data_IF_474310077531
#
_entry.id   IF_474310077531
#
_cell.length_a   1.000
_cell.length_b   1.000
_cell.length_c   1.000
_cell.angle_alpha   90.00
_cell.angle_beta   90.00
_cell.angle_gamma   90.00
#
_symmetry.space_group_name_H-M   'P 1'
#
loop_
_entity.id
_entity.type
_entity.pdbx_description
1 polymer ?
#
# COMPACT_ATOMS: atom_id res chain seq x y z
N UNK A 1 36.48 -5.64 -25.10
CA UNK A 1 36.03 -6.80 -23.75
C UNK A 1 34.75 -6.64 -24.18
N UNK A 2 33.57 -7.52 -24.00
CA UNK A 2 32.50 -7.83 -23.92
C UNK A 2 30.99 -6.93 -23.57
N UNK A 3 30.16 -6.43 -23.30
CA UNK A 3 29.60 -5.15 -22.43
C UNK A 3 29.01 -5.85 -21.58
N UNK A 4 28.61 -7.10 -21.36
CA UNK A 4 28.36 -7.61 -20.35
C UNK A 4 29.57 -8.12 -19.19
N UNK A 5 30.85 -8.11 -19.64
CA UNK A 5 32.05 -7.98 -18.44
C UNK A 5 32.44 -6.87 -18.15
N UNK A 6 32.20 -6.10 -18.82
CA UNK A 6 32.18 -4.58 -18.22
C UNK A 6 31.52 -4.13 -17.20
N UNK A 7 29.76 -4.84 -17.43
CA UNK A 7 28.78 -4.50 -16.36
C UNK A 7 28.78 -4.89 -15.25
N UNK A 8 29.38 -6.62 -15.58
CA UNK A 8 29.83 -7.54 -14.37
C UNK A 8 31.18 -6.89 -13.78
N UNK A 9 32.56 -6.83 -13.38
CA UNK A 9 32.93 -5.84 -13.24
C UNK A 9 32.98 -4.20 -12.78
N UNK A 10 31.93 -3.58 -13.21
CA UNK A 10 31.31 -2.73 -12.49
C UNK A 10 30.02 -2.58 -11.31
N UNK A 11 29.48 -3.62 -11.22
CA UNK A 11 28.81 -4.26 -10.43
C UNK A 11 30.13 -4.43 -9.10
N UNK A 12 31.16 -5.16 -9.22
CA UNK A 12 31.83 -5.77 -8.30
C UNK A 12 32.85 -4.66 -8.37
N UNK A 13 33.05 -3.52 -8.60
CA UNK A 13 33.66 -2.41 -8.32
C UNK A 13 34.98 -2.45 -8.30
N UNK A 14 35.08 -3.35 -9.31
CA UNK A 14 36.90 -3.55 -9.52
C UNK A 14 36.74 -2.85 -11.33
N UNK A 15 36.01 -2.37 -11.86
CA UNK A 15 36.40 -1.76 -13.07
C UNK A 15 36.99 -0.22 -12.38
N UNK A 16 38.24 -0.12 -13.63
CA UNK A 16 38.98 0.87 -13.35
C UNK A 16 37.93 2.56 -13.91
N UNK A 17 38.48 3.62 -13.40
CA UNK A 17 37.55 4.82 -12.90
C UNK A 17 37.11 4.78 -14.19
N UNK A 18 38.39 5.09 -14.96
CA UNK A 18 38.46 6.06 -16.39
C UNK A 18 37.61 4.99 -17.20
N UNK A 19 37.22 3.92 -16.90
CA UNK A 19 35.90 2.35 -17.59
C UNK A 19 34.50 2.78 -17.44
N UNK A 20 34.59 2.76 -16.02
CA UNK A 20 33.92 3.27 -15.24
C UNK A 20 33.01 4.35 -15.60
N UNK A 21 33.59 5.50 -15.88
CA UNK A 21 32.77 6.45 -16.52
C UNK A 21 32.60 6.66 -17.70
N UNK A 22 33.67 6.01 -18.61
CA UNK A 22 33.18 5.70 -20.51
C UNK A 22 31.50 4.87 -19.83
N UNK A 23 31.69 3.61 -18.91
CA UNK A 23 30.30 2.83 -19.40
C UNK A 23 29.14 3.72 -18.70
N UNK A 24 28.93 4.21 -17.71
CA UNK A 24 28.56 5.21 -16.90
C UNK A 24 27.59 6.49 -18.05
N UNK A 25 28.57 6.82 -19.19
CA UNK A 25 27.95 7.90 -20.03
C UNK A 25 27.53 6.69 -21.34
N UNK A 26 28.27 5.11 -21.66
CA UNK A 26 27.23 4.90 -22.37
C UNK A 26 25.37 4.49 -22.16
N UNK A 27 25.70 4.05 -20.36
CA UNK A 27 24.30 3.96 -19.74
C UNK A 27 23.20 5.23 -20.11
N UNK A 28 24.08 6.23 -19.90
CA UNK A 28 22.78 7.52 -20.26
C UNK A 28 22.42 7.34 -21.82
N UNK A 29 23.50 7.08 -22.71
CA UNK A 29 23.48 7.71 -23.90
C UNK A 29 22.13 6.25 -24.94
N UNK A 30 22.51 5.11 -24.17
CA UNK A 30 22.36 3.93 -24.96
C UNK A 30 20.96 3.37 -23.76
N UNK A 31 19.93 3.00 -24.19
CA UNK A 31 18.87 2.38 -23.95
C UNK A 31 19.15 0.91 -23.81
N UNK A 32 19.64 0.37 -24.55
CA UNK A 32 19.77 -1.13 -24.93
C UNK A 32 20.74 -1.99 -23.78
N UNK A 33 21.84 -1.24 -23.55
CA UNK A 33 22.58 -1.11 -22.42
C UNK A 33 22.29 -1.29 -21.20
N UNK A 34 21.51 -0.28 -20.84
CA UNK A 34 20.69 0.18 -19.66
C UNK A 34 19.53 -1.06 -19.61
N UNK A 35 18.90 -1.76 -20.59
CA UNK A 35 18.17 -2.58 -20.17
C UNK A 35 18.61 -3.69 -19.83
N UNK A 36 20.10 -4.10 -20.58
CA UNK A 36 21.26 -5.06 -20.15
C UNK A 36 21.48 -4.80 -19.05
N UNK A 37 21.89 -3.59 -18.36
CA UNK A 37 22.41 -3.48 -17.17
C UNK A 37 21.64 -3.86 -16.14
N UNK A 38 20.28 -3.71 -16.01
CA UNK A 38 18.98 -3.93 -15.28
C UNK A 38 18.69 -5.20 -14.85
N UNK A 39 18.75 -6.45 -16.19
CA UNK A 39 18.27 -7.69 -16.44
C UNK A 39 19.84 -7.96 -15.35
N UNK A 40 20.65 -7.51 -15.23
CA UNK A 40 21.87 -8.25 -14.79
C UNK A 40 21.81 -7.96 -13.32
N UNK A 41 21.44 -6.92 -12.57
CA UNK A 41 21.55 -6.53 -11.56
C UNK A 41 20.00 -7.38 -10.94
N UNK A 42 18.98 -7.30 -11.70
CA UNK A 42 17.53 -8.65 -11.05
C UNK A 42 18.24 -10.45 -11.04
N UNK A 43 19.13 -10.40 -12.22
CA UNK A 43 19.23 -11.85 -11.96
C UNK A 43 20.60 -11.64 -10.93
N UNK A 44 21.40 -10.91 -10.75
CA UNK A 44 22.43 -11.42 -9.75
C UNK A 44 21.77 -10.85 -8.28
N UNK A 45 20.73 -10.05 -8.18
CA UNK A 45 19.85 -10.63 -6.84
C UNK A 45 18.83 -11.50 -6.39
N UNK A 46 18.68 -12.36 -7.66
CA UNK A 46 17.69 -13.73 -7.51
C UNK A 46 19.17 -14.72 -7.46
N UNK A 47 19.82 -14.97 -7.37
CA UNK A 47 21.16 -15.50 -7.28
C UNK A 47 21.45 -15.54 -5.91
N UNK A 48 21.57 -14.34 -5.30
CA UNK A 48 22.13 -13.53 -4.01
C UNK A 48 21.11 -14.29 -3.22
N UNK A 49 19.67 -14.13 -3.07
CA UNK A 49 18.66 -14.06 -2.44
C UNK A 49 18.37 -16.06 -2.29
N UNK A 50 18.82 -16.55 -3.73
CA UNK A 50 18.65 -18.11 -3.67
C UNK A 50 19.49 -19.00 -2.96
N UNK A 51 20.47 -17.97 -2.73
CA UNK A 51 22.15 -18.77 -1.69
C UNK A 51 21.10 -18.42 -0.16
N UNK A 52 21.41 -17.18 -0.02
CA UNK A 52 21.11 -17.11 1.20
C UNK A 52 20.15 -17.85 1.75
N UNK A 53 18.79 -18.09 0.86
CA UNK A 53 17.95 -18.91 1.33
C UNK A 53 18.41 -20.62 1.53
N UNK A 54 18.86 -20.74 0.69
CA UNK A 54 20.16 -22.21 0.83
C UNK A 54 20.78 -22.56 2.33
N UNK A 55 21.35 -20.74 2.69
CA UNK A 55 22.06 -21.03 3.85
C UNK A 55 20.98 -21.12 5.26
N UNK A 56 19.79 -20.11 5.18
CA UNK A 56 19.15 -20.48 5.91
C UNK A 56 18.53 -21.52 6.54
N UNK A 57 18.31 -22.22 5.34
CA UNK A 57 17.66 -23.76 5.16
C UNK A 57 18.41 -24.95 6.20
N UNK A 58 20.02 -24.54 5.44
CA UNK A 58 20.70 -25.72 6.12
C UNK A 58 21.21 -25.18 7.44
N UNK A 59 21.36 -24.03 8.22
CA UNK A 59 21.38 -23.35 9.51
C UNK A 59 20.40 -24.54 10.64
N UNK A 60 18.96 -24.07 9.59
CA UNK A 60 17.92 -24.45 10.57
C UNK A 60 17.69 -26.11 10.88
N UNK A 61 18.31 -26.52 9.74
CA UNK A 61 18.32 -28.42 10.10
C UNK A 61 19.62 -28.79 10.94
N UNK A 62 20.64 -27.64 11.24
CA UNK A 62 21.20 -27.76 12.08
C UNK A 62 20.70 -27.78 13.25
N UNK A 63 20.22 -26.28 13.27
CA UNK A 63 19.21 -26.33 14.76
C UNK A 63 18.64 -27.32 15.36
N UNK A 64 17.70 -27.64 14.32
CA UNK A 64 16.81 -28.71 14.81
C UNK A 64 17.46 -29.94 15.10
N UNK A 65 18.94 -30.34 14.49
CA UNK A 65 20.00 -32.04 14.72
C UNK A 65 20.20 -31.30 16.16
N UNK A 66 20.73 -30.37 16.51
CA UNK A 66 21.49 -30.14 17.68
C UNK A 66 20.03 -29.75 18.64
N UNK A 67 19.11 -29.76 18.58
CA UNK A 67 17.68 -29.62 19.70
C UNK A 67 17.25 -31.09 19.98
N UNK A 68 17.58 -31.59 19.22
CA UNK A 68 17.22 -33.17 18.71
C UNK A 68 18.25 -33.71 19.71
N UNK A 69 19.45 -33.72 19.85
CA UNK A 69 20.17 -34.46 20.45
C UNK A 69 19.97 -35.11 21.57
N UNK A 70 19.64 -35.92 22.25
CA UNK A 70 19.66 -36.28 23.72
C UNK A 70 20.93 -35.96 24.27
N UNK A 71 20.88 -35.48 25.22
CA UNK A 71 22.24 -35.33 26.28
C UNK A 71 22.50 -36.74 26.21
N UNK A 72 23.66 -36.98 25.84
CA UNK A 72 24.65 -38.46 26.48
C UNK A 72 26.18 -37.91 26.48
N UNK A 73 25.84 -37.51 28.21
CA UNK A 73 26.73 -37.83 28.56
C UNK A 73 26.39 -38.31 30.39
N UNK A 74 25.43 -39.29 30.99
CA UNK A 74 25.33 -40.09 31.65
C UNK A 74 27.15 -40.47 32.48
N UNK A 75 27.95 -39.96 32.69
CA UNK A 75 29.08 -40.30 33.97
C UNK A 75 29.07 -40.01 34.74
N UNK A 76 28.26 -41.11 35.98
CA UNK A 76 29.05 -41.64 37.10
C UNK A 76 28.83 -40.35 38.47
N UNK A 77 27.69 -40.50 39.07
CA UNK A 77 27.28 -40.02 40.23
C UNK A 77 28.16 -39.99 40.96
N UNK A 78 28.94 -38.74 41.37
CA UNK A 78 29.46 -38.30 42.96
C UNK A 78 28.24 -37.32 43.19
N UNK A 79 27.75 -38.06 44.50
CA UNK A 79 26.71 -37.32 45.38
C UNK A 79 27.32 -36.31 45.66
N UNK A 80 27.05 -35.01 45.02
CA UNK A 80 27.04 -33.52 46.01
C UNK A 80 25.90 -32.75 46.39
N UNK A 81 26.08 -32.18 47.37
CA UNK A 81 24.67 -31.90 47.74
C UNK A 81 23.52 -30.56 47.13
N UNK A 82 22.42 -31.57 47.01
CA UNK A 82 21.71 -31.03 46.05
C UNK A 82 21.23 -29.67 46.64
N UNK A 83 21.73 -28.68 45.74
CA UNK A 83 21.09 -27.16 46.00
C UNK A 83 19.59 -27.43 45.23
N UNK A 84 18.70 -26.59 45.56
CA UNK A 84 17.35 -26.81 45.22
C UNK A 84 17.02 -25.79 43.87
N UNK A 85 16.75 -26.31 43.12
CA UNK A 85 17.45 -25.22 41.44
C UNK A 85 16.25 -24.15 41.27
N UNK A 86 15.87 -23.99 41.78
CA UNK A 86 14.63 -22.88 41.79
C UNK A 86 15.19 -21.34 41.76
N UNK A 87 16.46 -21.37 41.92
CA UNK A 87 17.14 -20.02 42.14
C UNK A 87 17.81 -19.47 40.55
N UNK A 88 17.78 -20.52 39.96
CA UNK A 88 18.70 -20.07 38.25
C UNK A 88 17.74 -19.78 37.29
N UNK A 89 16.85 -20.02 37.11
CA UNK A 89 15.45 -20.08 36.09
C UNK A 89 15.00 -18.62 36.35
N UNK A 90 15.37 -17.93 37.31
CA UNK A 90 14.94 -16.33 38.15
C UNK A 90 15.96 -15.45 37.29
N UNK A 91 16.73 -16.20 36.54
CA UNK A 91 17.99 -14.54 36.40
C UNK A 91 17.45 -14.38 34.93
N UNK A 92 17.42 -15.69 34.33
CA UNK A 92 17.34 -15.53 32.64
C UNK A 92 15.75 -14.73 32.39
N UNK A 93 14.23 -15.01 33.10
CA UNK A 93 13.86 -14.12 33.05
C UNK A 93 12.92 -12.91 33.45
N UNK A 94 14.25 -12.54 34.37
CA UNK A 94 15.02 -11.13 34.52
C UNK A 94 14.77 -10.30 33.55
N UNK A 95 15.88 -11.05 32.76
CA UNK A 95 16.29 -10.22 31.24
C UNK A 95 15.58 -10.63 30.55
N UNK A 96 15.54 -11.60 29.99
CA UNK A 96 13.77 -11.67 29.38
C UNK A 96 12.84 -11.08 29.08
N UNK A 97 12.53 -10.25 30.92
CA UNK A 97 10.75 -9.76 30.88
C UNK A 97 11.89 -8.04 30.91
N UNK A 98 12.95 -7.60 31.09
CA UNK A 98 13.25 -6.18 30.55
C UNK A 98 13.31 -6.40 28.89
N UNK A 99 13.95 -7.04 28.01
CA UNK A 99 13.55 -6.96 26.78
C UNK A 99 12.19 -6.81 26.24
N UNK A 100 11.17 -7.43 26.58
CA UNK A 100 10.25 -7.60 26.47
C UNK A 100 9.13 -5.88 27.16
N UNK A 101 9.57 -5.76 28.32
CA UNK A 101 8.88 -5.03 28.67
C UNK A 101 9.66 -3.23 27.69
N UNK A 102 10.58 -3.57 27.18
CA UNK A 102 11.15 -2.38 26.28
C UNK A 102 10.68 -2.80 24.76
N UNK A 103 10.57 -3.68 24.59
CA UNK A 103 9.32 -4.08 23.16
C UNK A 103 8.46 -3.27 23.32
N UNK A 104 7.94 -3.62 24.43
CA UNK A 104 5.93 -3.01 24.84
C UNK A 104 6.16 -1.28 24.97
N UNK A 105 7.30 -0.67 25.34
CA UNK A 105 7.37 0.95 25.59
C UNK A 105 7.52 1.34 24.48
N UNK A 106 8.11 0.87 23.39
CA UNK A 106 8.44 0.65 22.17
C UNK A 106 7.64 0.95 21.44
N UNK A 107 6.33 0.25 21.18
CA UNK A 107 5.39 -0.29 20.53
C UNK A 107 4.36 0.62 21.49
N UNK A 108 4.32 1.01 22.70
CA UNK A 108 3.01 2.08 23.36
C UNK A 108 3.62 3.38 22.86
N UNK A 109 4.70 3.80 22.72
CA UNK A 109 5.11 4.89 22.03
C UNK A 109 4.97 5.38 20.55
N UNK A 110 5.05 4.49 19.54
CA UNK A 110 4.69 4.24 18.34
C UNK A 110 3.49 4.62 18.31
N UNK A 111 2.18 3.49 18.63
CA UNK A 111 1.38 3.60 18.70
C UNK A 111 0.66 5.18 19.54
N UNK A 112 0.96 5.51 20.04
CA UNK A 112 0.65 6.89 20.87
C UNK A 112 1.00 8.03 19.98
N UNK A 113 2.04 8.01 19.06
CA UNK A 113 2.73 8.84 18.31
C UNK A 113 1.74 8.71 16.54
N UNK A 114 1.41 7.39 16.49
CA UNK A 114 0.46 7.38 15.30
C UNK A 114 -0.71 8.07 15.54
N UNK A 115 -1.52 7.71 16.92
CA UNK A 115 -2.57 7.90 17.03
C UNK A 115 -2.51 9.40 17.21
N UNK A 116 -1.94 10.08 17.83
CA UNK A 116 -1.74 11.62 17.97
C UNK A 116 -1.41 12.44 16.43
N UNK A 117 -0.69 11.83 15.82
CA UNK A 117 -0.79 12.43 14.12
C UNK A 117 -2.10 11.98 13.23
N UNK A 118 -2.70 10.65 13.58
CA UNK A 118 -3.88 10.40 12.46
C UNK A 118 -5.01 10.99 12.82
N UNK A 119 -5.37 11.66 11.59
CA UNK A 119 -6.26 12.67 11.65
C UNK A 119 -7.06 12.27 10.25
N UNK A 120 -8.67 12.78 10.02
CA UNK A 120 -9.21 12.01 9.20
C UNK A 120 -8.87 13.17 7.76
N UNK A 121 -8.61 14.37 7.66
CA UNK A 121 -8.11 15.07 6.89
C UNK A 121 -6.54 14.74 6.30
N UNK A 122 -5.52 14.06 7.30
CA UNK A 122 -4.49 12.96 6.81
C UNK A 122 -4.58 12.28 5.36
N UNK A 123 -5.45 11.40 6.27
CA UNK A 123 -6.12 9.89 5.97
C UNK A 123 -6.51 10.06 4.47
N UNK A 124 -7.33 11.32 4.23
CA UNK A 124 -8.32 11.37 2.91
C UNK A 124 -7.43 12.40 2.62
N UNK A 125 -6.57 13.07 2.60
CA UNK A 125 -5.78 13.51 1.19
C UNK A 125 -4.07 12.78 1.16
N UNK A 126 -3.79 11.60 1.62
CA UNK A 126 -2.90 10.38 1.20
C UNK A 126 -3.79 9.53 0.36
N UNK A 127 -4.80 9.50 0.66
CA UNK A 127 -6.21 8.45 -0.26
C UNK A 127 -6.82 9.34 -1.53
N UNK A 128 -6.74 10.17 -1.63
CA UNK A 128 -7.53 10.97 -2.86
C UNK A 128 -6.83 11.15 -4.10
N UNK A 129 -7.43 10.25 -5.08
CA UNK A 129 -6.38 10.05 -6.11
C UNK A 129 -7.57 10.71 -7.43
N UNK A 130 -6.59 11.84 -7.79
CA UNK A 130 -7.02 12.58 -8.77
C UNK A 130 -8.01 12.04 -10.28
N UNK A 131 -8.84 11.58 -9.89
CA UNK A 131 -9.99 10.91 -11.09
C UNK A 131 -9.49 11.56 -12.76
N UNK A 132 -8.95 10.92 -13.46
CA UNK A 132 -8.53 11.28 -14.76
C UNK A 132 -9.46 10.66 -15.77
N UNK A 133 -10.07 11.57 -17.14
CA UNK A 133 -10.81 11.25 -17.23
C UNK A 133 -10.54 10.78 -18.87
N UNK A 134 -10.71 9.27 -19.35
CA UNK A 134 -9.93 8.53 -20.03
C UNK A 134 -10.08 9.38 -22.15
N UNK A 135 -8.71 9.24 -22.10
CA UNK A 135 -9.36 10.04 -23.40
C UNK A 135 -9.40 8.99 -24.77
N UNK A 136 -10.67 9.63 -24.73
CA UNK A 136 -11.31 8.87 -26.10
C UNK A 136 -10.92 9.38 -26.83
N UNK A 137 -10.17 7.99 -27.61
CA UNK A 137 -9.35 8.28 -29.02
C UNK A 137 -10.25 8.07 -30.35
N UNK A 138 -11.07 8.90 -30.48
CA UNK A 138 -11.62 9.03 -32.08
C UNK A 138 -13.20 9.45 -32.03
N UNK A 139 -13.82 9.86 -31.11
CA UNK A 139 -15.38 10.21 -31.38
C UNK A 139 -15.91 11.77 -31.52
N UNK A 140 -16.53 11.41 -32.56
CA UNK A 140 -17.03 12.70 -33.58
C UNK A 140 -17.03 13.80 -31.76
N UNK A 141 -15.94 14.57 -31.95
CA UNK A 141 -16.20 15.83 -30.93
C UNK A 141 -17.62 16.65 -30.48
N UNK A 142 -18.89 16.29 -31.06
CA UNK A 142 -19.48 17.35 -31.50
C UNK A 142 -21.00 16.91 -30.19
N UNK A 143 -20.59 15.85 -29.48
CA UNK A 143 -21.76 15.99 -28.39
C UNK A 143 -20.68 15.15 -27.36
N UNK A 144 -19.18 15.56 -27.20
CA UNK A 144 -18.66 15.97 -25.89
C UNK A 144 -19.37 16.44 -24.80
N UNK A 145 -19.85 16.01 -23.85
CA UNK A 145 -20.74 16.08 -22.83
C UNK A 145 -20.18 17.75 -22.43
N UNK A 146 -20.86 19.13 -22.15
CA UNK A 146 -20.05 20.30 -21.86
C UNK A 146 -19.19 19.89 -20.08
N UNK A 147 -19.78 19.47 -19.75
CA UNK A 147 -19.21 18.39 -18.08
C UNK A 147 -17.95 17.88 -18.46
N UNK A 148 -17.18 17.48 -19.48
CA UNK A 148 -16.08 16.55 -19.68
C UNK A 148 -15.16 17.80 -19.80
N UNK A 149 -15.31 18.51 -20.56
CA UNK A 149 -14.33 19.58 -20.94
C UNK A 149 -14.42 20.61 -19.28
N UNK A 150 -15.22 20.86 -18.41
CA UNK A 150 -15.10 21.63 -17.25
C UNK A 150 -14.25 20.58 -16.39
N UNK A 151 -14.73 19.40 -16.41
CA UNK A 151 -13.91 18.28 -15.75
C UNK A 151 -12.31 18.71 -15.74
N UNK A 152 -12.12 17.93 -17.13
CA UNK A 152 -10.88 18.51 -17.23
C UNK A 152 -9.81 20.10 -16.82
N UNK A 153 -10.58 20.77 -17.33
CA UNK A 153 -10.47 21.95 -16.76
C UNK A 153 -10.38 22.23 -15.61
N UNK A 154 -10.74 21.85 -14.41
CA UNK A 154 -10.77 21.65 -13.26
C UNK A 154 -12.39 22.66 -12.70
N UNK A 155 -12.77 22.93 -13.94
CA UNK A 155 -13.53 24.13 -13.33
C UNK A 155 -15.07 23.56 -12.62
N UNK A 156 -14.79 22.79 -11.23
CA UNK A 156 -15.82 22.02 -10.51
C UNK A 156 -17.07 22.99 -10.04
N UNK A 157 -16.86 24.50 -9.98
CA UNK A 157 -18.43 25.17 -9.53
C UNK A 157 -19.06 25.02 -11.04
N UNK A 158 -18.71 25.50 -12.08
CA UNK A 158 -19.15 25.51 -13.29
C UNK A 158 -20.12 23.82 -13.34
N UNK A 159 -19.47 22.75 -13.42
CA UNK A 159 -19.90 21.37 -13.53
C UNK A 159 -21.23 21.13 -12.66
N UNK A 160 -21.41 21.76 -11.39
CA UNK A 160 -22.57 21.49 -10.07
C UNK A 160 -23.91 22.82 -10.57
N UNK A 161 -23.08 23.80 -11.23
CA UNK A 161 -24.11 24.56 -11.92
C UNK A 161 -25.41 24.10 -13.17
N UNK A 162 -24.15 23.36 -13.97
CA UNK A 162 -24.69 23.37 -15.27
C UNK A 162 -25.27 21.93 -15.04
N UNK A 163 -24.84 20.59 -14.10
CA UNK A 163 -25.71 19.51 -13.80
C UNK A 163 -27.38 20.00 -13.22
N UNK A 164 -27.28 20.95 -12.61
CA UNK A 164 -28.58 21.84 -12.12
C UNK A 164 -29.48 22.03 -13.24
N UNK A 165 -28.44 22.27 -14.33
CA UNK A 165 -29.80 22.54 -15.46
C UNK A 165 -29.96 21.88 -16.61
N UNK A 166 -29.78 20.39 -16.14
CA UNK A 166 -29.59 19.65 -17.19
C UNK A 166 -31.16 18.80 -17.40
N UNK A 167 -32.05 18.46 -18.29
CA UNK A 167 -33.36 18.07 -18.35
C UNK A 167 -33.14 16.43 -18.22
N UNK A 168 -32.48 15.82 -18.28
CA UNK A 168 -31.91 14.20 -18.35
C UNK A 168 -30.56 14.46 -17.83
N UNK A 169 -30.35 13.55 -17.11
CA UNK A 169 -28.78 13.48 -15.97
C UNK A 169 -28.66 11.95 -15.97
N UNK A 170 -27.85 11.64 -17.05
CA UNK A 170 -26.76 9.84 -17.47
C UNK A 170 -25.95 9.90 -16.19
N UNK A 171 -25.45 8.52 -15.97
CA UNK A 171 -24.78 8.01 -14.88
C UNK A 171 -23.77 8.48 -14.96
N UNK A 172 -23.22 9.47 -16.07
CA UNK A 172 -21.86 10.06 -16.22
C UNK A 172 -21.99 11.30 -15.95
N UNK A 173 -22.84 11.79 -15.86
CA UNK A 173 -23.36 13.21 -15.40
C UNK A 173 -23.01 13.68 -13.88
N UNK A 174 -24.22 12.20 -13.00
CA UNK A 174 -23.83 12.03 -12.02
C UNK A 174 -22.34 11.53 -11.05
N UNK A 175 -21.65 10.66 -11.75
CA UNK A 175 -20.18 10.77 -11.42
C UNK A 175 -19.08 11.62 -11.49
N UNK A 176 -19.31 12.75 -12.52
CA UNK A 176 -18.58 13.64 -12.56
C UNK A 176 -19.10 14.74 -11.44
N UNK A 177 -20.72 15.14 -11.39
CA UNK A 177 -20.67 15.89 -10.75
C UNK A 177 -20.62 15.33 -9.15
N UNK A 178 -20.41 14.69 -8.54
CA UNK A 178 -19.74 13.84 -7.47
C UNK A 178 -18.62 13.68 -7.59
N UNK A 179 -17.79 13.86 -8.57
CA UNK A 179 -16.29 14.02 -8.05
C UNK A 179 -16.03 15.48 -8.10
N UNK A 180 -16.98 16.64 -8.82
CA UNK A 180 -16.70 18.31 -8.68
C UNK A 180 -17.07 18.38 -7.37
N UNK A 181 -18.27 17.26 -6.90
CA UNK A 181 -18.43 18.09 -5.00
C UNK A 181 -17.22 17.91 -4.67
N UNK A 182 -16.64 16.59 -4.36
CA UNK A 182 -15.48 15.66 -3.74
C UNK A 182 -14.15 17.08 -3.42
N UNK A 183 -13.53 17.15 -4.97
CA UNK A 183 -12.82 18.17 -4.93
C UNK A 183 -13.19 19.92 -4.38
N UNK A 184 -14.68 19.98 -4.32
CA UNK A 184 -14.73 21.58 -3.36
C UNK A 184 -14.95 20.81 -2.07
N UNK A 185 -14.69 19.99 -1.39
CA UNK A 185 -14.84 19.26 -0.06
C UNK A 185 -16.29 19.24 0.57
N UNK A 186 -17.50 19.15 -0.83
CA UNK A 186 -18.63 19.41 -0.37
C UNK A 186 -19.53 17.97 -0.65
N UNK A 187 -18.57 17.22 1.09
CA UNK A 187 -18.77 15.91 0.84
C UNK A 187 -20.34 15.26 0.97
N UNK A 188 -21.46 15.95 1.45
CA UNK A 188 -22.48 15.28 1.76
C UNK A 188 -23.39 15.52 0.47
N UNK A 189 -23.12 16.73 -0.67
CA UNK A 189 -23.69 16.68 -1.64
C UNK A 189 -22.80 15.58 -2.87
N UNK A 190 -21.51 14.98 -2.58
CA UNK A 190 -20.88 13.77 -3.13
C UNK A 190 -21.65 12.75 -2.90
N UNK A 191 -21.72 12.24 -1.35
CA UNK A 191 -22.69 11.13 -1.25
C UNK A 191 -23.74 11.22 -1.79
N UNK A 192 -24.49 12.40 -1.72
CA UNK A 192 -25.60 12.40 -2.62
C UNK A 192 -25.69 12.06 -3.64
N UNK A 193 -25.10 12.05 -4.83
CA UNK A 193 -24.81 11.74 -5.92
C UNK A 193 -24.34 10.24 -6.24
N UNK A 194 -23.36 10.06 -5.73
CA UNK A 194 -22.58 8.82 -5.70
C UNK A 194 -23.55 7.87 -5.40
N UNK A 195 -24.41 7.76 -4.29
CA UNK A 195 -25.47 7.09 -3.58
C UNK A 195 -26.67 6.96 -4.77
N UNK A 196 -27.01 8.27 -5.44
CA UNK A 196 -27.98 8.45 -6.11
C UNK A 196 -27.29 7.48 -7.77
N UNK A 197 -26.06 7.42 -8.37
CA UNK A 197 -25.30 6.52 -9.23
C UNK A 197 -25.79 4.95 -8.50
N UNK A 198 -25.11 4.60 -7.62
CA UNK A 198 -25.47 3.40 -7.25
C UNK A 198 -26.98 2.95 -7.30
N UNK A 199 -27.84 3.65 -7.40
CA UNK A 199 -28.90 3.17 -7.17
C UNK A 199 -29.91 3.12 -8.82
N UNK A 200 -29.03 4.00 -9.39
CA UNK A 200 -29.14 3.85 -11.43
C UNK A 200 -28.60 2.91 -11.75
N UNK A 201 -27.22 2.19 -11.41
CA UNK A 201 -26.53 1.31 -11.44
C UNK A 201 -27.18 -0.14 -11.38
N UNK A 202 -27.96 -0.01 -9.94
CA UNK A 202 -28.42 -1.21 -9.85
C UNK A 202 -29.85 -1.64 -10.96
N UNK A 203 -30.53 -0.91 -11.70
CA UNK A 203 -31.56 -0.89 -12.36
C UNK A 203 -30.97 -1.03 -14.05
N UNK A 204 -29.48 -1.17 -14.25
CA UNK A 204 -29.18 -1.19 -15.34
C UNK A 204 -28.16 -2.59 -15.53
N UNK A 205 -27.95 -3.35 -16.34
CA UNK A 205 -27.62 -4.33 -17.18
C UNK A 205 -26.07 -3.97 -16.89
N UNK A 206 -25.78 -2.78 -17.78
CA UNK A 206 -24.29 -2.56 -17.44
C UNK A 206 -23.87 -1.20 -16.27
N UNK A 207 -22.90 -1.55 -15.87
CA UNK A 207 -22.84 -0.88 -14.59
C UNK A 207 -21.78 0.45 -14.02
N UNK A 208 -22.12 1.46 -14.96
CA UNK A 208 -21.07 2.25 -15.44
C UNK A 208 -20.63 3.31 -14.10
N UNK A 209 -19.07 3.19 -14.57
CA UNK A 209 -18.47 3.86 -12.60
C UNK A 209 -18.84 2.76 -11.11
N UNK A 210 -19.02 1.94 -10.96
CA UNK A 210 -19.84 0.88 -9.82
C UNK A 210 -18.21 1.29 -8.97
N UNK A 211 -17.25 0.78 -10.02
CA UNK A 211 -15.53 0.40 -8.32
C UNK A 211 -15.32 2.07 -7.93
N UNK A 212 -15.39 2.62 -9.58
CA UNK A 212 -14.58 4.33 -9.14
C UNK A 212 -15.73 4.85 -7.90
N UNK A 213 -17.20 4.54 -7.97
CA UNK A 213 -17.99 4.91 -7.59
C UNK A 213 -18.10 4.67 -6.09
N UNK A 214 -17.51 3.51 -6.08
CA UNK A 214 -17.75 2.67 -4.38
C UNK A 214 -16.20 3.03 -3.45
N UNK A 215 -15.20 3.41 -4.81
CA UNK A 215 -14.04 4.11 -3.84
C UNK A 215 -14.21 5.71 -3.49
N UNK A 216 -14.50 6.63 -4.66
CA UNK A 216 -14.75 7.83 -4.19
C UNK A 216 -15.98 8.30 -3.04
N UNK A 217 -16.85 7.48 -2.97
CA UNK A 217 -18.12 7.48 -1.97
C UNK A 217 -17.60 6.86 -0.54
N UNK A 218 -16.73 6.01 -0.51
CA UNK A 218 -15.42 5.96 0.43
C UNK A 218 -15.25 7.24 1.18
N UNK A 219 -14.51 7.58 0.30
CA UNK A 219 -13.92 8.93 0.77
C UNK A 219 -14.72 10.19 1.09
N UNK A 220 -16.18 9.93 0.91
CA UNK A 220 -16.78 11.27 0.64
C UNK A 220 -17.21 11.18 2.29
N UNK A 221 -17.91 9.49 2.38
CA UNK A 221 -17.91 9.61 4.23
C UNK A 221 -17.01 9.77 4.84
N UNK A 222 -15.77 9.35 4.64
CA UNK A 222 -14.61 9.68 5.17
C UNK A 222 -14.29 11.30 5.34
N UNK A 223 -14.68 11.79 4.21
CA UNK A 223 -14.81 13.98 4.27
C UNK A 223 -15.72 14.28 5.43
N UNK A 224 -16.76 13.64 5.28
CA UNK A 224 -17.83 14.41 6.20
C UNK A 224 -18.06 13.45 7.29
N UNK A 225 -16.80 12.85 8.03
CA UNK A 225 -16.68 12.55 9.57
C UNK A 225 -17.52 10.79 9.20
N UNK A 226 -18.52 10.54 8.93
CA UNK A 226 -19.21 8.84 8.90
C UNK A 226 -18.09 7.93 8.50
N UNK A 227 -16.96 7.59 9.40
CA UNK A 227 -16.23 6.41 9.36
C UNK A 227 -16.94 5.03 9.38
N UNK A 228 -17.91 5.00 10.38
CA UNK A 228 -18.63 4.10 10.43
C UNK A 228 -19.46 3.29 8.71
N UNK A 229 -19.13 4.23 7.95
CA UNK A 229 -19.93 4.34 6.45
C UNK A 229 -18.80 4.01 5.48
N UNK A 230 -17.88 4.86 5.93
CA UNK A 230 -16.44 4.69 5.01
C UNK A 230 -15.63 3.12 4.86
N UNK A 231 -16.01 2.80 6.68
CA UNK A 231 -15.20 1.13 6.49
C UNK A 231 -15.50 0.21 5.93
N UNK A 232 -16.82 0.04 6.04
CA UNK A 232 -17.28 -1.36 4.91
C UNK A 232 -16.84 -1.24 3.41
N UNK A 233 -16.78 -0.11 2.72
CA UNK A 233 -16.61 -0.04 1.45
C UNK A 233 -14.89 -0.32 1.00
N UNK A 234 -14.29 0.48 2.21
CA UNK A 234 -12.53 0.38 2.26
C UNK A 234 -12.59 -0.97 2.29
N UNK A 235 -13.29 -2.05 3.15
CA UNK A 235 -12.94 -3.27 3.78
C UNK A 235 -13.18 -4.03 1.94
N UNK A 236 -14.20 -3.91 1.95
CA UNK A 236 -14.80 -4.84 0.35
C UNK A 236 -14.19 -4.11 -0.76
N UNK A 237 -13.30 -3.33 -0.86
CA UNK A 237 -12.48 -2.22 -1.83
C UNK A 237 -10.88 -3.95 -1.63
N UNK A 238 -10.85 -3.79 -0.40
CA UNK A 238 -9.56 -4.41 0.04
C UNK A 238 -9.80 -5.96 -0.30
N UNK A 239 -10.79 -6.23 0.34
CA UNK A 239 -10.91 -7.67 -0.19
C UNK A 239 -11.41 -8.20 -1.31
N UNK A 240 -11.75 -7.59 -2.47
CA UNK A 240 -12.05 -7.64 -4.07
C UNK A 240 -10.93 -7.62 -4.69
N UNK A 241 -10.08 -8.87 -4.95
CA UNK A 241 -8.75 -8.81 -5.68
C UNK A 241 -8.90 -7.93 -6.99
N UNK A 242 -10.30 -8.34 -7.64
CA UNK A 242 -10.49 -7.81 -9.05
C UNK A 242 -10.79 -6.06 -9.29
N UNK A 243 -10.85 -5.48 -7.96
CA UNK A 243 -11.68 -4.12 -8.05
C UNK A 243 -10.18 -3.26 -8.29
N UNK A 244 -10.34 -2.30 -9.01
CA UNK A 244 -9.81 -1.46 -10.00
C UNK A 244 -8.56 -0.90 -8.86
N UNK A 245 -9.38 -0.34 -7.31
CA UNK A 245 -8.58 0.30 -5.99
C UNK A 245 -8.11 -0.78 -5.61
N UNK A 246 -8.40 -1.30 -5.04
CA UNK A 246 -7.96 -2.95 -4.70
C UNK A 246 -6.46 -2.51 -3.72
N UNK A 247 -5.34 -2.22 -5.09
CA UNK A 247 -4.70 -1.72 -4.45
C UNK A 247 -3.58 -0.52 -4.02
N UNK A 248 -4.78 0.22 -4.00
CA UNK A 248 -4.95 1.73 -3.16
C UNK A 248 -5.42 1.42 -1.74
N UNK A 249 -5.97 0.42 -1.64
CA UNK A 249 -6.36 0.42 0.08
C UNK A 249 -5.81 -1.27 0.79
N UNK A 250 -5.06 -1.04 1.99
CA UNK A 250 -4.21 -1.90 2.38
C UNK A 250 -4.52 -2.04 3.69
N UNK A 251 -4.02 -3.14 4.50
CA UNK A 251 -4.52 -3.64 5.77
C UNK A 251 -4.46 -2.12 6.81
N UNK A 252 -3.40 -1.86 6.77
CA UNK A 252 -3.02 -0.58 7.32
C UNK A 252 -3.75 0.58 7.47
N UNK A 253 -4.45 0.11 6.03
CA UNK A 253 -5.45 1.55 6.45
C UNK A 253 -6.80 1.37 6.93
N UNK A 254 -7.47 0.17 6.57
CA UNK A 254 -8.68 -0.78 7.42
C UNK A 254 -7.61 -0.15 9.26
N UNK A 255 -6.79 -0.31 9.61
CA UNK A 255 -6.44 -0.30 10.98
C UNK A 255 -6.55 0.97 11.71
N UNK A 256 -5.47 2.09 10.48
CA UNK A 256 -5.81 3.61 10.77
C UNK A 256 -7.70 3.86 11.02
N UNK A 257 -8.48 3.87 10.01
CA UNK A 257 -9.67 3.26 9.90
C UNK A 257 -10.70 3.26 11.13
N UNK A 258 -9.85 2.30 11.55
CA UNK A 258 -10.34 1.16 12.61
C UNK A 258 -10.11 2.23 13.99
N UNK A 259 -8.79 2.70 14.07
CA UNK A 259 -8.24 3.94 15.40
C UNK A 259 -9.11 5.14 15.17
N UNK A 260 -9.49 5.66 14.21
CA UNK A 260 -10.20 6.53 14.24
C UNK A 260 -11.49 6.60 14.06
N UNK A 261 -11.94 5.50 13.99
CA UNK A 261 -13.48 5.24 14.12
C UNK A 261 -13.44 5.22 15.92
N UNK A 262 -12.55 4.71 16.68
CA UNK A 262 -12.53 4.52 18.20
C UNK A 262 -12.40 5.82 18.79
N UNK A 263 -11.43 6.92 17.85
CA UNK A 263 -11.19 8.35 18.61
C UNK A 263 -12.36 8.76 18.16
N UNK A 264 -13.41 9.02 17.16
CA UNK A 264 -14.26 9.62 17.45
C UNK A 264 -16.16 9.17 17.96
N UNK A 265 -15.79 8.25 18.27
CA UNK A 265 -16.86 7.79 19.28
C UNK A 265 -17.16 8.01 20.81
#
# INVERSE_FOLDING_TARGET
>A
METLEQIDLYLDRTLPSEQAVGLEQNLRQDADIQHLFDRVVVARSVVRSAALRSQVKNLHVQLLDEMNRPDEVATEKQLTPVRPLWYRYGQSIRWGARVAASGLLLLAGYASYQYANTSIDTFYSAKFINYQLPATRGGNSSALSTLDDLYRTGAYTAITQRYGTLATKTSHDLFLTGMAYLHQHQYKQAITQFTRLQRVNAKQSARLFEQETEYYLALAYLGDGRIGDAYPLFEKIRTAPRHMYHQNVTESDLWELSLLRWKNH
#
